data_IF_183786475955
#
_entry.id   IF_183786475955
#
_cell.length_a   1.000
_cell.length_b   1.000
_cell.length_c   1.000
_cell.angle_alpha   90.00
_cell.angle_beta   90.00
_cell.angle_gamma   90.00
#
_symmetry.space_group_name_H-M   'P 1'
#
loop_
_entity.id
_entity.type
_entity.pdbx_description
1 polymer ?
#
# COMPACT_ATOMS: atom_id res chain seq x y z
N UNK A 1 -19.77 -22.25 -21.78
CA UNK A 1 -18.94 -22.18 -19.94
C UNK A 1 -17.66 -22.19 -20.01
N UNK A 2 -17.15 -20.90 -20.63
CA UNK A 2 -16.06 -20.53 -20.38
C UNK A 2 -14.98 -19.67 -19.32
N UNK A 3 -15.32 -20.09 -18.36
CA UNK A 3 -15.19 -19.34 -16.94
C UNK A 3 -13.45 -19.07 -16.52
N UNK A 4 -12.40 -18.79 -17.42
CA UNK A 4 -11.25 -18.83 -17.36
C UNK A 4 -11.17 -17.13 -16.82
N UNK A 5 -11.27 -16.92 -15.66
CA UNK A 5 -10.77 -15.67 -14.67
C UNK A 5 -9.45 -15.98 -14.94
N UNK A 6 -8.39 -15.25 -15.74
CA UNK A 6 -6.91 -14.69 -15.82
C UNK A 6 -6.72 -13.45 -14.51
N UNK A 7 -7.30 -13.86 -13.20
CA UNK A 7 -6.56 -13.10 -12.20
C UNK A 7 -5.19 -13.10 -12.34
N UNK A 8 -5.06 -11.86 -12.68
CA UNK A 8 -3.45 -11.38 -13.19
C UNK A 8 -3.22 -11.18 -11.37
N UNK A 9 -2.02 -12.47 -11.10
CA UNK A 9 -2.05 -12.90 -10.03
C UNK A 9 -1.38 -11.63 -8.88
N UNK A 10 -2.39 -11.22 -8.03
CA UNK A 10 -2.02 -10.36 -6.75
C UNK A 10 -1.20 -10.61 -6.30
N UNK A 11 -0.79 -12.41 -6.26
CA UNK A 11 0.57 -12.80 -5.74
C UNK A 11 1.97 -12.25 -6.24
N UNK A 12 1.37 -11.26 -6.76
CA UNK A 12 3.04 -10.27 -7.33
C UNK A 12 3.40 -9.67 -5.87
N UNK A 13 2.63 -8.27 -5.59
CA UNK A 13 2.61 -7.45 -4.51
C UNK A 13 2.01 -8.73 -3.54
N UNK A 14 3.17 -8.84 -2.81
CA UNK A 14 3.66 -9.53 -1.05
C UNK A 14 2.81 -8.86 0.42
N UNK A 15 3.01 -8.05 -0.41
CA UNK A 15 2.30 -6.95 1.30
C UNK A 15 2.46 -5.17 1.00
N UNK A 16 1.69 -4.69 1.93
CA UNK A 16 1.83 -3.25 1.70
C UNK A 16 1.69 -2.65 3.43
N UNK A 17 2.34 -1.41 3.53
CA UNK A 17 2.55 -1.45 5.29
C UNK A 17 2.45 0.37 5.12
N UNK A 18 2.06 0.54 5.93
CA UNK A 18 1.88 2.54 6.48
C UNK A 18 2.65 2.48 7.55
N UNK A 19 3.35 3.44 7.84
CA UNK A 19 4.05 3.58 9.09
C UNK A 19 4.10 5.28 9.38
N UNK A 20 4.38 5.90 10.63
CA UNK A 20 5.08 7.54 10.30
C UNK A 20 6.54 7.15 10.54
N UNK A 21 6.95 8.04 9.78
CA UNK A 21 8.26 8.57 9.64
C UNK A 21 8.74 8.48 11.07
N UNK A 22 8.80 8.56 11.75
CA UNK A 22 9.31 7.84 13.28
C UNK A 22 9.54 6.37 13.31
N UNK A 23 8.85 5.33 12.56
CA UNK A 23 9.03 4.17 12.61
C UNK A 23 7.86 3.27 13.05
N UNK A 24 6.63 4.40 13.76
CA UNK A 24 5.29 3.41 14.46
C UNK A 24 5.16 3.24 12.97
N UNK A 25 4.34 1.63 13.78
CA UNK A 25 3.88 1.30 12.66
C UNK A 25 1.86 1.13 12.84
N UNK A 26 1.72 1.52 11.53
CA UNK A 26 0.08 1.98 11.71
C UNK A 26 -1.07 0.59 11.16
N UNK A 27 -0.47 0.51 10.05
CA UNK A 27 -0.96 -0.88 9.11
C UNK A 27 -0.43 -1.36 8.07
N UNK A 28 -0.82 -2.62 8.34
CA UNK A 28 -0.37 -3.89 7.17
C UNK A 28 -1.16 -4.64 6.65
N UNK A 29 -1.06 -4.79 5.44
CA UNK A 29 -1.69 -5.58 4.30
C UNK A 29 -0.76 -6.82 3.93
N UNK A 30 -0.56 -8.05 4.34
CA UNK A 30 0.48 -9.29 4.44
C UNK A 30 -0.34 -10.25 3.31
N UNK A 31 0.28 -10.36 2.21
CA UNK A 31 -0.69 -11.05 0.82
C UNK A 31 0.21 -12.23 1.02
N UNK A 32 1.55 -12.20 1.37
CA UNK A 32 2.06 -13.53 1.31
C UNK A 32 2.73 -14.07 3.04
N UNK A 33 2.45 -15.22 2.80
CA UNK A 33 2.58 -16.01 3.96
C UNK A 33 4.33 -16.00 4.32
N UNK A 34 4.96 -15.51 3.59
CA UNK A 34 6.55 -15.75 3.39
C UNK A 34 7.29 -14.56 4.40
N UNK A 35 6.32 -13.40 4.55
CA UNK A 35 6.81 -12.38 4.79
C UNK A 35 6.41 -12.22 6.55
N UNK A 36 7.22 -12.37 6.77
CA UNK A 36 6.77 -12.34 8.33
C UNK A 36 7.12 -11.04 8.55
N UNK A 37 5.94 -10.19 9.53
CA UNK A 37 5.57 -9.20 10.26
C UNK A 37 6.49 -8.46 11.30
N UNK A 38 7.59 -9.47 12.03
CA UNK A 38 8.10 -8.97 13.04
C UNK A 38 9.60 -8.57 12.17
N UNK A 39 9.90 -9.54 10.78
CA UNK A 39 10.86 -9.29 10.71
C UNK A 39 10.94 -7.43 9.91
N UNK A 40 10.05 -7.42 9.58
CA UNK A 40 9.47 -6.18 8.70
C UNK A 40 9.64 -4.91 9.45
N UNK A 41 8.77 -5.02 10.94
CA UNK A 41 9.01 -3.84 11.67
C UNK A 41 10.17 -3.57 12.54
N UNK A 42 11.22 -5.04 12.50
CA UNK A 42 12.15 -4.87 12.93
C UNK A 42 13.14 -3.78 11.85
N UNK A 43 13.11 -3.97 10.67
CA UNK A 43 13.14 -3.07 9.27
C UNK A 43 12.94 -2.12 9.25
N UNK A 44 11.98 -1.65 9.43
CA UNK A 44 11.05 -0.68 9.25
C UNK A 44 11.59 0.40 11.09
N UNK A 45 11.69 0.10 11.35
CA UNK A 45 12.49 0.48 12.79
C UNK A 45 13.83 0.17 12.83
N UNK A 46 15.03 -0.17 11.99
CA UNK A 46 16.23 -0.21 11.66
C UNK A 46 16.43 1.20 10.54
N UNK A 47 15.65 1.17 9.66
CA UNK A 47 15.35 2.23 8.50
C UNK A 47 14.93 3.70 9.46
N UNK A 48 14.22 3.58 10.60
CA UNK A 48 13.96 4.89 11.37
C UNK A 48 15.20 5.52 12.00
N UNK A 49 16.43 4.32 12.55
CA UNK A 49 17.58 5.13 13.05
C UNK A 49 18.26 5.40 11.73
N UNK A 50 18.86 4.34 10.30
CA UNK A 50 19.55 5.33 9.33
C UNK A 50 18.72 6.10 8.79
N UNK A 51 17.84 6.97 9.67
CA UNK A 51 17.13 8.32 8.41
C UNK A 51 16.03 8.69 9.37
N UNK A 52 15.87 10.00 9.75
CA UNK A 52 15.21 10.45 10.17
C UNK A 52 15.00 11.97 8.87
N UNK A 53 16.98 12.05 8.65
CA UNK A 53 16.86 12.82 7.12
C UNK A 53 17.03 11.62 5.57
N UNK A 54 16.89 10.83 5.59
CA UNK A 54 16.73 10.20 4.61
C UNK A 54 15.87 8.54 4.21
N UNK A 55 15.25 8.89 5.24
CA UNK A 55 13.57 7.88 4.85
C UNK A 55 12.71 8.39 3.90
N UNK A 56 12.37 9.87 3.70
CA UNK A 56 11.31 10.25 2.96
C UNK A 56 12.02 10.34 1.52
N UNK A 57 13.24 10.20 1.32
CA UNK A 57 14.61 9.78 0.06
C UNK A 57 15.16 8.62 -0.28
N UNK A 58 14.39 7.53 0.55
CA UNK A 58 14.25 6.04 -0.30
C UNK A 58 13.36 5.95 -0.76
N UNK A 59 13.63 5.81 -2.08
CA UNK A 59 12.70 5.54 -3.46
C UNK A 59 12.05 4.10 -3.32
N UNK A 60 13.46 3.33 -3.61
CA UNK A 60 13.70 1.68 -3.56
C UNK A 60 14.59 0.96 -2.91
N UNK A 61 13.84 -0.18 -2.11
CA UNK A 61 15.34 -0.95 -1.19
C UNK A 61 15.05 -2.43 -2.18
N UNK A 62 16.51 -2.98 -2.41
CA UNK A 62 16.47 -4.10 -2.91
C UNK A 62 17.36 -4.97 -2.05
N UNK A 63 16.62 -6.05 -1.82
CA UNK A 63 17.36 -7.17 -0.98
C UNK A 63 17.83 -8.28 -1.66
N UNK A 64 18.88 -8.31 -1.28
CA UNK A 64 19.52 -9.89 -1.83
C UNK A 64 19.35 -10.76 -1.09
N UNK A 65 19.28 -12.41 -1.74
CA UNK A 65 19.18 -13.37 -1.31
C UNK A 65 17.43 -13.33 -1.17
N UNK A 66 16.76 -12.19 -1.42
CA UNK A 66 14.97 -12.51 -1.78
C UNK A 66 14.89 -11.93 -2.97
N UNK A 67 13.80 -12.48 -3.49
CA UNK A 67 12.98 -12.31 -4.59
C UNK A 67 11.94 -11.19 -4.26
N UNK A 68 12.70 -10.56 -3.74
CA UNK A 68 11.34 -9.28 -3.79
C UNK A 68 12.25 -7.88 -3.74
N UNK A 69 11.45 -6.86 -3.73
CA UNK A 69 11.53 -5.47 -4.44
C UNK A 69 10.31 -4.60 -3.18
N UNK A 70 10.91 -3.48 -2.87
CA UNK A 70 9.86 -2.65 -2.20
C UNK A 70 10.39 -1.41 -2.69
N UNK A 71 8.90 -0.63 -3.22
CA UNK A 71 8.96 0.49 -3.45
C UNK A 71 8.45 1.21 -2.14
N UNK A 72 9.09 2.56 -1.79
CA UNK A 72 9.11 3.57 -0.75
C UNK A 72 8.54 4.96 -0.74
N UNK A 73 7.41 5.14 -0.20
CA UNK A 73 6.73 6.93 -0.85
C UNK A 73 6.58 7.66 0.74
N UNK A 74 6.98 8.51 0.82
CA UNK A 74 6.84 9.09 1.96
C UNK A 74 5.96 10.43 1.88
N UNK A 75 4.60 10.62 2.44
CA UNK A 75 4.08 12.00 2.16
C UNK A 75 3.16 12.27 3.44
N UNK A 76 2.78 13.09 4.15
CA UNK A 76 2.33 13.71 5.09
C UNK A 76 2.48 13.22 6.18
N UNK A 77 3.89 12.81 6.82
CA UNK A 77 4.66 12.17 7.69
C UNK A 77 4.66 10.72 7.58
N UNK A 78 3.98 10.47 6.59
CA UNK A 78 3.84 9.04 6.63
C UNK A 78 4.44 8.34 5.90
N UNK A 79 4.87 7.24 5.66
CA UNK A 79 5.23 6.11 4.36
C UNK A 79 5.04 5.27 4.33
N UNK A 80 4.67 4.71 3.13
CA UNK A 80 3.90 3.26 2.49
C UNK A 80 5.16 2.87 2.12
N UNK A 81 5.36 1.63 2.00
CA UNK A 81 6.17 0.20 1.88
C UNK A 81 5.12 -0.05 1.03
N UNK A 82 5.58 -0.55 -0.31
CA UNK A 82 4.94 -1.76 -1.39
C UNK A 82 5.99 -3.32 -1.16
N UNK A 83 5.78 -4.12 -1.11
CA UNK A 83 6.57 -4.81 -1.34
C UNK A 83 6.35 -5.86 -2.48
N UNK A 84 6.84 -6.23 -3.33
CA UNK A 84 6.78 -6.99 -4.82
C UNK A 84 8.12 -7.84 -4.97
N UNK A 85 7.51 -8.99 -5.94
CA UNK A 85 8.11 -9.62 -6.87
C UNK A 85 8.96 -8.95 -8.09
N UNK A 86 10.25 -9.20 -7.75
CA UNK A 86 11.07 -8.41 -8.49
C UNK A 86 10.35 -8.51 -10.19
N UNK A 87 10.66 -9.72 -10.72
CA UNK A 87 9.86 -9.78 -11.85
C UNK A 87 8.44 -9.01 -12.32
N UNK A 88 7.97 -8.61 -11.12
CA UNK A 88 6.60 -7.23 -11.71
C UNK A 88 7.39 -5.71 -12.06
N UNK A 89 6.34 -5.59 -12.95
CA UNK A 89 6.38 -4.40 -13.97
C UNK A 89 5.05 -3.35 -13.07
N UNK A 90 6.49 -2.43 -12.50
CA UNK A 90 6.00 -1.20 -11.94
C UNK A 90 5.48 0.07 -11.82
N UNK A 91 4.91 -0.44 -13.10
CA UNK A 91 3.88 0.75 -13.50
C UNK A 91 2.91 1.58 -12.98
N UNK A 92 3.37 2.80 -12.82
CA UNK A 92 2.53 3.92 -12.24
C UNK A 92 2.07 3.60 -10.20
N UNK A 93 3.02 2.49 -10.28
CA UNK A 93 2.54 2.13 -8.67
C UNK A 93 3.19 3.15 -7.51
N UNK A 94 3.82 4.09 -7.93
CA UNK A 94 4.44 5.50 -6.88
C UNK A 94 3.39 6.33 -6.95
N UNK A 95 2.47 6.36 -7.66
CA UNK A 95 1.76 7.32 -7.73
C UNK A 95 0.28 6.82 -7.15
N UNK A 96 0.02 5.42 -7.47
CA UNK A 96 -0.80 4.63 -6.69
C UNK A 96 -0.80 4.44 -5.48
N UNK A 97 0.71 4.56 -4.69
CA UNK A 97 1.19 4.56 -3.23
C UNK A 97 0.73 5.86 -2.58
N UNK A 98 1.28 7.15 -3.50
CA UNK A 98 0.54 8.47 -3.44
C UNK A 98 -0.32 8.50 -2.91
N UNK A 99 -1.29 8.02 -3.70
CA UNK A 99 -2.89 8.16 -3.48
C UNK A 99 -2.89 7.57 -2.37
N UNK A 100 -2.83 6.43 -1.80
CA UNK A 100 -2.64 5.59 -0.75
C UNK A 100 -2.32 6.31 0.33
N UNK A 101 -1.54 7.53 0.50
CA UNK A 101 -1.76 8.07 1.20
C UNK A 101 -2.27 8.84 1.89
N UNK A 102 -2.57 9.41 0.64
CA UNK A 102 -3.42 10.55 0.22
C UNK A 102 -5.06 10.20 0.66
N UNK A 103 -5.49 9.23 0.65
CA UNK A 103 -6.85 8.71 1.36
C UNK A 103 -6.47 8.23 2.42
N UNK A 104 -5.42 7.66 3.17
CA UNK A 104 -5.19 7.47 4.58
C UNK A 104 -5.12 8.84 5.23
N UNK A 105 -4.53 9.99 5.38
CA UNK A 105 -4.14 10.47 5.29
C UNK A 105 -5.52 11.47 6.15
N UNK A 106 -6.39 11.60 4.63
CA UNK A 106 -7.92 12.23 4.43
C UNK A 106 -8.66 11.67 5.58
N UNK A 107 -8.45 9.87 5.55
CA UNK A 107 -9.65 9.42 6.47
C UNK A 107 -9.40 9.61 8.22
N UNK A 108 -7.63 9.94 8.42
CA UNK A 108 -7.37 9.38 10.12
C UNK A 108 -6.00 11.01 10.33
N UNK A 109 -6.31 11.91 9.77
CA UNK A 109 -5.34 12.80 9.88
C UNK A 109 -5.66 13.60 12.06
N UNK A 110 -7.08 13.08 12.27
CA UNK A 110 -7.30 13.77 13.20
C UNK A 110 -6.68 12.00 14.34
N UNK A 111 -6.43 11.31 13.85
CA UNK A 111 -6.07 10.11 14.76
C UNK A 111 -4.56 9.64 14.83
N UNK A 112 -4.21 10.02 13.55
CA UNK A 112 -2.94 9.02 13.55
C UNK A 112 -1.55 9.67 14.31
N UNK A 113 -2.08 11.24 14.81
CA UNK A 113 -1.25 11.79 16.43
C UNK A 113 -1.37 11.38 17.52
N UNK A 114 -2.91 11.16 17.27
CA UNK A 114 -3.14 10.05 18.74
C UNK A 114 -2.97 8.73 19.07
N UNK A 115 -1.97 8.08 18.21
CA UNK A 115 -2.30 6.57 17.84
C UNK A 115 -1.24 6.12 18.40
N UNK A 116 -1.68 5.14 19.47
CA UNK A 116 -0.32 4.49 20.05
C UNK A 116 -0.81 2.91 20.12
N UNK A 117 -2.01 2.50 18.95
CA UNK A 117 -2.64 1.15 18.76
C UNK A 117 -2.45 0.69 17.46
N UNK A 118 -1.97 0.03 17.36
CA UNK A 118 -1.11 -1.05 15.75
C UNK A 118 -2.86 -1.14 14.95
N UNK A 119 -4.07 -1.61 15.93
CA UNK A 119 -5.16 -1.89 15.46
C UNK A 119 -6.39 -1.05 14.93
N UNK A 120 -6.01 0.21 15.32
CA UNK A 120 -6.94 1.19 14.85
C UNK A 120 -7.31 1.65 13.41
N UNK A 121 -6.54 1.21 11.94
CA UNK A 121 -7.08 1.04 10.88
C UNK A 121 -7.26 -0.08 10.32
N UNK A 122 -7.76 -0.95 10.78
CA UNK A 122 -8.49 -2.19 10.18
C UNK A 122 -9.09 -2.08 8.99
N UNK A 123 -10.29 -0.90 9.19
CA UNK A 123 -11.24 -0.13 8.65
C UNK A 123 -10.27 -0.01 6.87
N UNK A 124 -8.92 0.73 7.10
CA UNK A 124 -8.92 0.89 6.02
C UNK A 124 -8.04 -0.17 5.14
N UNK A 125 -7.56 -1.40 5.57
CA UNK A 125 -6.86 -2.43 5.24
C UNK A 125 -8.21 -3.00 3.80
N UNK A 126 -9.23 -2.59 4.18
CA UNK A 126 -10.00 -3.29 2.99
C UNK A 126 -10.49 -2.08 1.97
N UNK A 127 -10.06 -0.90 2.05
CA UNK A 127 -9.76 0.19 1.51
C UNK A 127 -8.62 -0.26 0.33
N UNK A 128 -7.69 -0.14 1.21
CA UNK A 128 -6.38 -0.41 0.41
C UNK A 128 -6.25 -1.77 -0.65
N UNK A 129 -6.88 -2.63 0.77
CA UNK A 129 -7.16 -4.08 -0.66
C UNK A 129 -7.95 -3.64 -2.13
N UNK A 130 -8.56 -2.87 -2.12
CA UNK A 130 -9.72 -2.67 -3.31
C UNK A 130 -9.13 -1.65 -3.76
N UNK A 131 -8.10 -0.44 -3.42
CA UNK A 131 -6.87 -0.05 -4.24
C UNK A 131 -6.32 -1.11 -4.96
N UNK A 132 -5.63 -1.99 -4.43
CA UNK A 132 -4.45 -2.74 -4.70
C UNK A 132 -5.21 -3.52 -6.32
N UNK A 133 -6.52 -3.97 -5.63
CA UNK A 133 -7.40 -5.07 -7.07
C UNK A 133 -7.59 -4.02 -8.25
N UNK A 134 -7.80 -2.96 -8.07
CA UNK A 134 -8.13 -1.78 -9.38
C UNK A 134 -7.01 -1.62 -9.64
N UNK A 135 -5.60 -1.50 -9.37
CA UNK A 135 -4.55 -1.07 -9.98
C UNK A 135 -3.98 -2.74 -10.95
N UNK A 136 -4.45 -3.54 -10.08
CA UNK A 136 -4.00 -5.12 -11.39
C UNK A 136 -4.94 -5.01 -12.02
N UNK A 137 -6.16 -4.94 -12.14
CA UNK A 137 -7.33 -4.48 -13.75
C UNK A 137 -6.82 -3.43 -14.37
N UNK A 138 -6.40 -2.48 -13.98
CA UNK A 138 -5.71 -0.94 -14.88
C UNK A 138 -4.76 -1.54 -15.42
N UNK A 139 -3.36 -2.25 -14.61
CA UNK A 139 -2.58 -2.78 -15.43
C UNK A 139 -2.48 -3.72 -16.90
N UNK A 140 -3.83 -4.64 -16.51
CA UNK A 140 -4.22 -5.96 -17.14
C UNK A 140 -5.27 -4.97 -18.64
N UNK A 141 -6.06 -4.29 -18.30
CA UNK A 141 -6.56 -3.54 -19.70
C UNK A 141 -5.48 -2.96 -20.34
N UNK A 142 -4.75 -1.99 -19.56
CA UNK A 142 -3.16 -1.35 -20.47
C UNK A 142 -2.63 -2.32 -21.30
N UNK A 143 -2.14 -3.45 -21.07
CA UNK A 143 -2.08 -4.13 -21.91
C UNK A 143 -2.86 -4.40 -23.84
N UNK A 144 -4.17 -4.41 -23.23
CA UNK A 144 -5.14 -4.66 -24.34
C UNK A 144 -5.52 -3.54 -25.00
N UNK A 145 -5.22 -2.44 -25.03
CA UNK A 145 -5.75 -1.05 -25.58
C UNK A 145 -7.12 -0.64 -25.23
N UNK A 146 -7.06 0.40 -24.34
CA UNK A 146 -7.94 1.46 -24.39
C UNK A 146 -7.92 3.01 -22.99
N UNK A 147 -8.48 4.10 -23.64
CA UNK A 147 -8.03 5.03 -22.61
C UNK A 147 -9.16 4.84 -21.66
N UNK A 148 -8.88 5.42 -20.66
CA UNK A 148 -9.17 5.48 -19.22
C UNK A 148 -10.52 6.52 -19.41
N UNK A 149 -11.77 6.57 -18.63
CA UNK A 149 -12.37 6.90 -17.87
C UNK A 149 -12.26 7.26 -16.41
N UNK A 150 -12.67 8.61 -16.10
CA UNK A 150 -12.33 9.23 -14.81
C UNK A 150 -13.52 8.41 -13.49
N UNK A 151 -12.82 8.27 -12.63
CA UNK A 151 -12.81 8.09 -11.20
C UNK A 151 -14.22 8.26 -10.43
N UNK A 152 -15.44 7.93 -10.82
CA UNK A 152 -16.98 7.56 -10.11
C UNK A 152 -16.99 7.39 -9.26
N UNK A 153 -15.99 5.55 -8.88
CA UNK A 153 -17.11 4.39 -7.65
C UNK A 153 -16.07 4.73 -6.31
N UNK A 154 -15.22 5.73 -6.05
CA UNK A 154 -14.17 5.84 -4.61
C UNK A 154 -15.30 7.23 -4.27
N UNK A 155 -15.79 7.40 -4.62
CA UNK A 155 -16.80 8.67 -4.18
C UNK A 155 -18.00 7.94 -3.46
N UNK A 156 -18.98 7.08 -3.76
CA UNK A 156 -19.79 6.20 -3.48
C UNK A 156 -19.50 5.12 -2.40
N UNK A 157 -18.60 4.88 -2.25
CA UNK A 157 -18.01 3.33 -0.85
C UNK A 157 -17.70 4.20 -0.25
N UNK A 158 -17.13 5.74 -0.50
CA UNK A 158 -16.45 6.56 0.84
C UNK A 158 -17.64 6.61 1.26
N UNK A 159 -18.87 7.43 1.12
CA UNK A 159 -19.76 7.72 1.48
C UNK A 159 -20.60 6.67 1.94
N UNK A 160 -20.58 5.53 1.56
CA UNK A 160 -21.28 4.70 2.63
C UNK A 160 -20.57 3.90 3.19
N UNK A 161 -19.29 3.88 3.81
CA UNK A 161 -18.31 3.54 5.01
C UNK A 161 -18.71 5.07 6.09
N UNK A 162 -18.48 6.18 5.63
CA UNK A 162 -19.49 7.41 6.34
C UNK A 162 -20.84 7.25 6.98
N UNK A 163 -21.59 6.64 6.51
CA UNK A 163 -22.76 6.36 7.29
C UNK A 163 -22.90 5.31 7.65
N UNK A 164 -22.42 4.37 8.11
CA UNK A 164 -22.23 2.85 9.05
C UNK A 164 -21.81 3.35 10.15
N UNK A 165 -20.90 4.45 10.86
CA UNK A 165 -19.94 4.71 11.78
C UNK A 165 -20.87 5.76 12.60
N UNK A 166 -21.75 6.46 12.03
CA UNK A 166 -22.43 7.24 12.43
C UNK A 166 -23.95 6.98 12.94
#
# INVERSE_FOLDING_TARGET
MNNTTDIYNINLLKGVIICKESGEYLVDLILDSDINPILLSSFIGALSLFGKDNLGKIEEILIKGLNVEMVVVSKHNLILIAIMDKRFNKYYIREEAEKALDNFYTFYKNEIDECYDVCKFESFKKILLMQIIEYFDKIKDRDKNQPIEDFGFFTEAINKMKKEEA
#
